data_IF_372995577225
#
_entry.id   IF_372995577225
#
_cell.length_a   1.000
_cell.length_b   1.000
_cell.length_c   1.000
_cell.angle_alpha   90.00
_cell.angle_beta   90.00
_cell.angle_gamma   90.00
#
_symmetry.space_group_name_H-M   'P 1'
#
loop_
_entity.id
_entity.type
_entity.pdbx_description
1 polymer ?
#
# COMPACT_ATOMS: atom_id res chain seq x y z
N UNK A 1 3.15 0.01 -21.99
CA UNK A 1 4.40 -0.05 -21.20
C UNK A 1 5.39 -1.17 -20.95
N UNK A 2 6.86 -1.46 -20.89
CA UNK A 2 7.23 -2.80 -21.09
C UNK A 2 7.60 -2.58 -19.18
N UNK A 3 7.01 -4.08 -18.79
CA UNK A 3 6.95 -4.23 -17.23
C UNK A 3 7.88 -5.35 -17.19
N UNK A 4 8.88 -5.22 -16.24
CA UNK A 4 10.42 -6.00 -16.55
C UNK A 4 9.76 -7.43 -15.59
N UNK A 5 10.17 -8.38 -15.61
CA UNK A 5 9.97 -9.64 -15.35
C UNK A 5 10.65 -10.33 -13.84
N UNK A 6 11.64 -9.14 -13.50
CA UNK A 6 12.28 -9.35 -12.36
C UNK A 6 11.58 -7.95 -11.70
N UNK A 7 11.81 -7.78 -10.42
CA UNK A 7 11.34 -6.55 -9.70
C UNK A 7 12.43 -6.62 -8.18
N UNK A 8 13.56 -5.49 -8.05
CA UNK A 8 13.82 -5.28 -6.34
C UNK A 8 12.49 -5.23 -5.68
N UNK A 9 12.53 -5.45 -4.66
CA UNK A 9 11.50 -5.39 -3.38
C UNK A 9 11.96 -4.96 -2.33
N UNK A 10 11.00 -3.71 -1.98
CA UNK A 10 10.38 -3.59 -0.65
C UNK A 10 10.08 -4.37 0.47
N UNK A 11 10.06 -4.97 1.09
CA UNK A 11 9.60 -5.75 2.48
C UNK A 11 9.48 -4.66 3.48
N UNK A 12 7.83 -3.98 3.70
CA UNK A 12 7.82 -3.35 4.35
C UNK A 12 6.47 -3.48 5.39
N UNK A 13 6.42 -4.12 6.49
CA UNK A 13 4.72 -4.26 6.96
C UNK A 13 4.22 -3.20 7.54
N UNK A 14 2.70 -2.81 6.62
CA UNK A 14 1.41 -2.36 7.34
C UNK A 14 1.78 -0.95 5.93
N UNK A 15 2.94 -0.79 4.89
CA UNK A 15 3.17 0.02 3.85
C UNK A 15 2.41 -0.92 2.84
N UNK A 16 1.16 -0.18 2.44
CA UNK A 16 0.17 0.02 1.46
C UNK A 16 0.90 0.57 0.32
N UNK A 17 0.71 0.09 -0.83
CA UNK A 17 0.91 0.63 -1.89
C UNK A 17 -0.13 0.39 -3.09
N UNK A 18 -1.21 1.17 -3.71
CA UNK A 18 -2.19 0.71 -4.81
C UNK A 18 -1.71 1.58 -5.92
N UNK A 19 -2.16 1.34 -6.83
CA UNK A 19 -1.84 1.81 -8.53
C UNK A 19 -2.68 3.23 -8.72
N UNK A 20 -1.75 3.96 -8.80
CA UNK A 20 -2.11 5.47 -9.28
C UNK A 20 -1.61 6.17 -7.97
N UNK A 21 -2.02 5.47 -6.65
CA UNK A 21 -2.05 6.03 -5.76
C UNK A 21 -0.08 6.99 -5.36
N UNK A 22 0.06 7.80 -4.45
CA UNK A 22 1.23 8.22 -4.16
C UNK A 22 1.61 7.77 -2.69
N UNK A 23 3.17 7.01 -2.49
CA UNK A 23 3.56 6.74 -0.95
C UNK A 23 4.99 7.08 -0.77
N UNK A 24 4.70 8.07 0.09
CA UNK A 24 5.90 8.71 0.49
C UNK A 24 7.03 7.72 1.11
N UNK A 25 8.22 7.22 1.20
CA UNK A 25 9.08 6.85 2.25
C UNK A 25 10.43 7.84 2.33
N UNK A 26 11.14 7.00 3.64
CA UNK A 26 12.34 7.69 3.95
C UNK A 26 13.55 6.50 4.08
N UNK A 27 14.03 6.39 3.22
CA UNK A 27 14.90 5.45 2.81
C UNK A 27 16.32 5.77 3.55
N UNK A 28 16.56 4.74 4.75
CA UNK A 28 18.20 4.75 5.15
C UNK A 28 18.66 3.93 5.28
N UNK A 29 18.27 2.73 5.40
CA UNK A 29 19.18 1.62 5.31
C UNK A 29 19.61 0.81 4.75
N UNK A 30 21.11 0.62 4.55
CA UNK A 30 21.71 0.63 3.17
C UNK A 30 21.89 -0.26 2.30
N UNK A 31 21.00 -1.70 2.85
CA UNK A 31 20.07 -2.44 1.80
C UNK A 31 19.35 -1.54 0.94
N UNK A 32 18.33 -0.34 1.40
CA UNK A 32 17.72 -0.31 0.29
C UNK A 32 18.03 1.14 -0.25
N UNK A 33 18.98 1.88 0.39
CA UNK A 33 20.02 2.82 -0.10
C UNK A 33 20.91 2.22 -1.68
N UNK A 34 21.40 1.36 -1.19
CA UNK A 34 21.60 0.10 -2.63
C UNK A 34 20.64 -0.40 -3.91
N UNK A 35 19.43 -0.77 -3.15
CA UNK A 35 17.99 -0.89 -4.21
C UNK A 35 17.89 0.31 -4.62
N UNK A 36 17.77 1.88 -4.33
CA UNK A 36 16.88 2.93 -4.78
C UNK A 36 18.44 3.31 -6.02
N UNK A 37 19.52 3.45 -5.78
CA UNK A 37 20.97 3.48 -6.57
C UNK A 37 20.72 2.81 -7.69
N UNK A 38 20.31 1.43 -7.88
CA UNK A 38 20.20 0.71 -8.62
C UNK A 38 18.94 0.71 -9.67
N UNK A 39 17.89 0.83 -9.04
CA UNK A 39 16.52 1.11 -9.24
C UNK A 39 16.84 2.25 -10.23
N UNK A 40 17.05 3.19 -10.01
CA UNK A 40 17.16 4.80 -10.93
C UNK A 40 18.16 4.52 -11.75
N UNK A 41 18.93 4.00 -11.88
CA UNK A 41 19.71 3.18 -13.08
C UNK A 41 18.96 2.59 -14.25
N UNK A 42 17.86 1.89 -13.56
CA UNK A 42 16.93 1.60 -14.54
C UNK A 42 15.95 1.83 -15.75
N UNK A 43 15.55 1.69 -16.65
CA UNK A 43 14.67 3.07 -17.35
C UNK A 43 13.25 2.72 -17.04
N UNK A 44 12.68 1.94 -16.75
CA UNK A 44 11.26 1.69 -15.70
C UNK A 44 11.53 2.32 -14.01
N UNK A 45 12.53 2.31 -13.61
CA UNK A 45 12.42 2.88 -11.84
C UNK A 45 11.63 2.62 -11.37
N UNK A 46 11.04 1.53 -11.21
CA UNK A 46 10.40 0.36 -10.07
C UNK A 46 11.09 -0.23 -9.18
N UNK A 47 10.04 0.06 -8.14
CA UNK A 47 10.25 -0.87 -6.71
C UNK A 47 8.98 -1.67 -6.49
N UNK A 48 9.22 -3.12 -5.55
CA UNK A 48 8.17 -3.90 -5.63
C UNK A 48 7.71 -3.68 -4.25
N UNK A 49 6.73 -3.02 -3.55
CA UNK A 49 6.15 -2.35 -2.52
C UNK A 49 5.79 -4.14 -1.82
N UNK A 50 5.89 -4.94 -0.83
CA UNK A 50 5.41 -6.28 -0.61
C UNK A 50 5.48 -6.44 1.10
N UNK A 51 4.54 -6.99 1.19
CA UNK A 51 4.45 -6.90 3.32
C UNK A 51 5.07 -8.40 3.16
N UNK A 52 6.01 -8.72 3.91
CA UNK A 52 6.53 -9.64 4.84
C UNK A 52 5.21 -10.66 5.55
N UNK A 53 5.14 -12.01 5.72
CA UNK A 53 4.55 -12.12 6.92
C UNK A 53 5.12 -11.98 8.12
N UNK A 54 4.10 -12.08 8.90
CA UNK A 54 4.74 -11.64 10.18
C UNK A 54 5.56 -13.00 10.90
N UNK A 55 6.80 -12.64 10.75
CA UNK A 55 7.37 -13.86 11.33
C UNK A 55 9.18 -12.88 11.97
N UNK A 56 8.68 -13.20 13.57
CA UNK A 56 9.96 -12.26 14.23
C UNK A 56 11.13 -13.17 14.76
N UNK A 57 10.64 -13.94 13.77
CA UNK A 57 12.37 -15.03 14.18
C UNK A 57 13.10 -15.34 12.88
N UNK A 58 12.72 -15.16 11.83
CA UNK A 58 13.31 -15.18 10.27
C UNK A 58 13.85 -14.09 10.19
N UNK A 59 15.42 -14.01 9.96
CA UNK A 59 16.07 -12.89 9.54
C UNK A 59 15.50 -12.45 8.02
N UNK A 60 14.80 -13.48 7.40
CA UNK A 60 14.70 -13.53 6.18
C UNK A 60 12.77 -13.95 5.97
N UNK A 61 12.17 -12.80 6.57
CA UNK A 61 10.28 -13.53 6.41
C UNK A 61 10.10 -14.23 4.80
N UNK A 62 8.94 -14.76 5.12
CA UNK A 62 8.30 -14.87 3.58
C UNK A 62 7.37 -14.25 3.36
N UNK A 63 7.94 -13.80 2.09
CA UNK A 63 6.87 -12.71 1.33
C UNK A 63 5.45 -12.84 1.05
N UNK A 64 4.57 -11.86 0.97
CA UNK A 64 3.26 -12.43 0.52
C UNK A 64 3.47 -12.45 -1.25
N UNK A 65 2.34 -13.14 -1.41
CA UNK A 65 2.76 -13.10 -2.86
C UNK A 65 1.94 -12.26 -4.27
N UNK A 66 1.20 -11.18 -3.77
CA UNK A 66 1.02 -10.08 -4.37
C UNK A 66 1.59 -8.96 -3.45
N UNK A 67 2.26 -8.10 -4.51
CA UNK A 67 2.49 -6.65 -4.11
C UNK A 67 1.94 -5.53 -4.88
N UNK A 68 2.45 -4.69 -4.93
CA UNK A 68 2.17 -3.50 -5.49
C UNK A 68 3.84 -2.66 -5.88
N UNK A 69 3.98 -2.37 -7.84
CA UNK A 69 5.20 -1.99 -8.36
C UNK A 69 4.68 -0.61 -7.96
N UNK A 70 5.89 0.47 -7.63
CA UNK A 70 5.89 1.58 -7.54
C UNK A 70 7.10 2.20 -8.32
N UNK A 71 6.80 2.91 -9.31
CA UNK A 71 7.50 4.45 -9.96
C UNK A 71 8.44 5.34 -8.73
N UNK A 72 9.71 5.31 -8.89
CA UNK A 72 9.86 6.72 -8.13
C UNK A 72 10.13 7.69 -8.76
N UNK A 73 9.29 8.55 -8.39
CA UNK A 73 8.53 10.04 -9.16
C UNK A 73 9.11 11.39 -8.80
N UNK A 74 9.75 11.04 -7.33
CA UNK A 74 10.44 12.15 -6.78
C UNK A 74 11.90 11.23 -5.59
N UNK A 75 12.69 12.02 -5.73
CA UNK A 75 13.80 11.60 -4.71
C UNK A 75 14.91 13.29 -4.33
N UNK A 76 14.92 13.08 -3.12
CA UNK A 76 15.61 13.91 -2.51
C UNK A 76 16.80 13.69 -1.53
N UNK A 77 17.97 13.68 -1.53
CA UNK A 77 18.80 13.18 -0.78
C UNK A 77 18.96 14.48 0.22
N UNK A 78 18.65 13.90 1.89
CA UNK A 78 19.34 14.57 2.80
C UNK A 78 20.55 14.82 3.00
N UNK A 79 20.94 15.97 4.17
CA UNK A 79 22.42 15.99 4.66
C UNK A 79 23.35 14.99 4.93
N UNK A 80 22.81 13.82 5.95
CA UNK A 80 22.91 13.18 6.34
C UNK A 80 22.81 11.80 5.10
N UNK A 81 22.79 11.40 4.53
CA UNK A 81 23.04 11.10 3.32
C UNK A 81 22.03 9.81 3.10
N UNK A 82 20.65 9.95 3.63
CA UNK A 82 19.30 9.33 3.82
C UNK A 82 18.55 10.03 2.07
N UNK A 83 17.53 8.96 1.93
CA UNK A 83 16.64 9.38 1.07
C UNK A 83 15.30 9.88 1.18
N UNK A 84 14.74 10.96 0.95
CA UNK A 84 13.39 11.11 0.79
C UNK A 84 12.61 10.78 -0.58
N UNK A 85 11.88 9.62 -0.70
CA UNK A 85 11.45 9.57 -2.33
C UNK A 85 9.52 9.18 -2.27
N UNK A 86 9.35 9.74 -3.23
CA UNK A 86 7.49 8.96 -3.65
C UNK A 86 7.86 7.95 -4.74
N UNK A 87 7.16 7.06 -4.40
CA UNK A 87 6.77 6.16 -4.87
C UNK A 87 5.19 6.11 -5.87
N UNK A 88 5.42 6.12 -6.81
CA UNK A 88 3.61 6.37 -7.39
C UNK A 88 3.56 4.97 -8.08
N UNK A 89 2.19 4.45 -7.50
CA UNK A 89 1.70 3.00 -7.86
C UNK A 89 1.25 3.05 -9.20
N UNK A 90 2.08 1.70 -10.03
CA UNK A 90 1.56 1.34 -11.45
C UNK A 90 1.12 0.39 -11.40
N UNK A 91 1.29 -1.14 -10.86
CA UNK A 91 0.40 -1.95 -11.20
C UNK A 91 0.66 -2.99 -9.39
N UNK A 92 -0.28 -3.73 -9.43
CA UNK A 92 0.27 -4.89 -8.62
C UNK A 92 0.44 -5.99 -9.40
N UNK A 93 1.33 -7.05 -8.52
CA UNK A 93 2.07 -7.98 -9.62
C UNK A 93 2.54 -9.69 -8.55
N UNK A 94 2.35 -10.52 -9.14
CA UNK A 94 2.54 -11.40 -8.37
C UNK A 94 3.49 -12.35 -8.44
N UNK A 95 4.17 -12.71 -7.08
CA UNK A 95 5.85 -13.48 -7.03
C UNK A 95 5.39 -14.81 -7.45
N UNK A 96 6.09 -15.26 -8.22
CA UNK A 96 6.29 -16.29 -8.79
C UNK A 96 7.48 -17.20 -8.50
N UNK A 97 8.94 -15.97 -8.03
CA UNK A 97 9.94 -16.82 -6.90
C UNK A 97 10.63 -15.65 -6.67
N UNK A 98 12.13 -16.31 -5.96
CA UNK A 98 13.18 -15.16 -5.63
C UNK A 98 13.79 -16.16 -6.63
N UNK A 99 14.68 -14.16 -6.48
CA UNK A 99 15.81 -14.38 -7.58
C UNK A 99 17.30 -14.26 -6.41
N UNK A 100 17.73 -15.80 -6.64
CA UNK A 100 19.03 -15.40 -5.78
C UNK A 100 20.21 -14.75 -5.96
N UNK A 101 21.65 -14.15 -5.68
CA UNK A 101 21.91 -13.48 -6.11
C UNK A 101 22.93 -12.31 -4.67
N UNK A 102 23.86 -11.90 -5.49
CA UNK A 102 24.59 -10.84 -4.24
C UNK A 102 24.18 -9.47 -4.29
N UNK A 103 23.05 -9.11 -4.43
CA UNK A 103 22.40 -8.00 -4.06
C UNK A 103 22.22 -8.17 -2.91
N UNK A 104 22.34 -6.48 -1.96
CA UNK A 104 22.07 -7.00 -0.34
C UNK A 104 20.75 -6.49 -0.47
N UNK A 105 19.61 -6.22 -0.91
CA UNK A 105 18.24 -6.51 -1.21
C UNK A 105 17.77 -7.38 -1.77
N UNK A 106 16.36 -7.68 -1.41
CA UNK A 106 15.63 -9.02 -2.58
C UNK A 106 15.08 -8.51 -3.46
N UNK A 107 15.17 -9.40 -4.86
CA UNK A 107 14.47 -9.42 -5.89
C UNK A 107 13.44 -10.88 -6.09
N UNK A 108 12.49 -10.22 -6.98
CA UNK A 108 12.02 -11.24 -6.84
C UNK A 108 11.26 -11.15 -8.60
N UNK A 109 11.90 -12.85 -9.43
CA UNK A 109 10.42 -12.52 -10.29
C UNK A 109 9.08 -13.00 -10.33
N UNK A 110 8.31 -11.59 -11.02
CA UNK A 110 6.79 -11.38 -10.58
C UNK A 110 5.97 -12.00 -12.26
N UNK A 111 5.05 -12.27 -12.12
CA UNK A 111 3.59 -12.13 -13.15
C UNK A 111 2.98 -10.44 -12.82
N UNK A 112 2.51 -10.02 -14.43
CA UNK A 112 1.80 -9.05 -14.08
C UNK A 112 0.15 -9.84 -14.85
N UNK A 113 0.19 -10.82 -14.74
CA UNK A 113 -1.35 -11.23 -15.37
C UNK A 113 -2.28 -11.12 -14.36
N UNK A 114 -3.70 -10.82 -14.52
CA UNK A 114 -4.42 -10.98 -13.37
C UNK A 114 -4.96 -8.83 -13.53
N UNK A 115 -3.93 -7.96 -13.34
CA UNK A 115 -3.52 -6.99 -12.59
C UNK A 115 -3.89 -5.92 -14.07
N UNK A 116 -4.45 -6.11 -15.19
CA UNK A 116 -4.44 -5.36 -16.58
C UNK A 116 -5.00 -4.04 -16.58
N UNK A 117 -6.39 -4.28 -15.78
CA UNK A 117 -6.93 -3.31 -14.77
C UNK A 117 -5.90 -1.88 -14.43
N UNK A 118 -5.06 -2.42 -13.75
CA UNK A 118 -4.36 -1.49 -12.82
C UNK A 118 -3.51 -0.35 -13.36
N UNK A 119 -3.17 -0.71 -14.90
CA UNK A 119 -2.62 -0.06 -16.46
C UNK A 119 -3.68 1.10 -17.08
N UNK A 120 -4.89 0.99 -16.68
CA UNK A 120 -5.68 1.60 -17.05
C UNK A 120 -6.16 3.40 -16.68
N UNK A 121 -7.08 3.76 -16.76
CA UNK A 121 -7.61 4.55 -16.16
C UNK A 121 -8.20 4.75 -14.55
N UNK A 122 -8.33 5.61 -13.37
CA UNK A 122 -8.84 5.71 -12.37
C UNK A 122 -10.31 4.86 -12.89
N UNK A 123 -10.36 4.13 -11.44
CA UNK A 123 -12.04 3.29 -11.06
C UNK A 123 -13.03 4.21 -10.63
N UNK A 124 -14.34 3.97 -10.78
CA UNK A 124 -15.09 4.36 -10.34
C UNK A 124 -15.92 3.18 -9.34
N UNK A 125 -16.90 4.16 -8.71
CA UNK A 125 -17.80 2.60 -7.79
C UNK A 125 -19.12 3.34 -8.07
N UNK A 126 -20.26 2.71 -9.15
CA UNK A 126 -21.25 3.73 -9.16
C UNK A 126 -22.58 2.73 -7.87
N UNK A 127 -22.07 2.43 -6.98
CA UNK A 127 -22.58 1.98 -6.65
C UNK A 127 -22.05 2.29 -4.52
N UNK A 128 -21.54 3.30 -4.79
CA UNK A 128 -20.98 4.15 -3.93
C UNK A 128 -21.59 4.86 -3.19
N UNK A 129 -22.63 4.67 -1.73
CA UNK A 129 -23.25 5.82 -1.34
C UNK A 129 -22.38 6.96 -0.71
N UNK A 130 -22.02 8.14 -0.81
CA UNK A 130 -21.04 8.88 -0.54
C UNK A 130 -21.21 8.87 0.74
N UNK A 131 -22.35 9.54 0.51
CA UNK A 131 -22.52 10.29 2.50
C UNK A 131 -22.78 9.19 3.72
N UNK A 132 -23.45 7.91 3.24
CA UNK A 132 -23.48 7.14 4.13
C UNK A 132 -21.68 6.59 4.27
N UNK A 133 -20.92 6.39 3.48
CA UNK A 133 -19.59 5.92 3.58
C UNK A 133 -18.90 7.41 4.05
N UNK A 134 -19.11 8.60 4.37
CA UNK A 134 -18.57 9.69 5.06
C UNK A 134 -18.92 9.94 6.30
N UNK A 135 -20.26 9.19 6.33
CA UNK A 135 -20.64 9.81 8.02
C UNK A 135 -20.26 8.42 8.76
N UNK A 136 -19.88 7.48 7.87
CA UNK A 136 -19.03 5.95 8.71
C UNK A 136 -17.74 6.05 9.02
N UNK A 137 -17.28 6.90 8.34
CA UNK A 137 -15.75 7.53 8.46
C UNK A 137 -15.65 8.37 9.75
N UNK A 138 -16.66 9.54 9.76
CA UNK A 138 -16.64 10.25 10.70
C UNK A 138 -16.44 10.05 12.02
N UNK A 139 -17.44 8.70 12.58
CA UNK A 139 -17.33 7.93 13.70
C UNK A 139 -16.74 7.24 13.77
N UNK A 140 -15.21 6.06 12.71
CA UNK A 140 -14.39 6.03 12.75
C UNK A 140 -13.51 6.81 13.13
N UNK A 141 -13.28 7.87 12.45
CA UNK A 141 -12.31 8.87 12.92
C UNK A 141 -12.50 9.36 14.24
N UNK A 142 -13.93 9.71 14.44
CA UNK A 142 -13.83 10.65 16.59
C UNK A 142 -13.46 9.26 17.16
N UNK A 143 -14.17 7.71 17.13
CA UNK A 143 -13.65 6.34 17.58
C UNK A 143 -11.84 6.62 17.72
N UNK A 144 -11.25 6.59 16.65
CA UNK A 144 -9.47 6.68 16.87
C UNK A 144 -9.17 7.73 17.36
N UNK A 145 -9.32 8.33 17.19
CA UNK A 145 -9.38 9.71 17.50
C UNK A 145 -7.69 10.72 16.35
N UNK A 146 -8.45 9.99 15.33
CA UNK A 146 -7.94 10.78 14.02
C UNK A 146 -7.99 11.85 13.50
N UNK A 147 -7.48 12.15 12.49
CA UNK A 147 -7.62 13.99 11.87
C UNK A 147 -7.23 13.57 10.84
N UNK A 148 -8.18 14.83 9.57
CA UNK A 148 -8.19 14.86 8.39
C UNK A 148 -9.21 16.30 8.04
N UNK A 149 -8.52 16.17 6.69
CA UNK A 149 -8.96 17.28 6.16
C UNK A 149 -10.35 16.61 5.09
N UNK A 150 -11.63 16.94 6.27
CA UNK A 150 -13.07 16.65 5.24
C UNK A 150 -13.27 17.06 3.61
N UNK A 151 -12.89 18.42 3.78
CA UNK A 151 -13.30 19.08 2.56
C UNK A 151 -12.61 18.38 1.10
N UNK A 152 -11.54 17.94 1.31
CA UNK A 152 -10.54 16.79 0.46
C UNK A 152 -11.04 15.45 0.08
N UNK A 153 -11.70 15.16 1.09
CA UNK A 153 -11.78 14.23 1.09
C UNK A 153 -13.29 13.95 0.50
N UNK A 154 -14.01 15.08 0.66
CA UNK A 154 -15.48 15.08 -0.09
C UNK A 154 -15.22 15.52 -1.42
N UNK A 155 -14.46 15.67 -1.80
CA UNK A 155 -14.11 16.19 -3.40
C UNK A 155 -13.40 15.49 -3.92
N UNK A 156 -12.56 14.51 -3.62
CA UNK A 156 -11.69 13.51 -3.94
C UNK A 156 -12.53 12.13 -4.73
N UNK A 157 -12.14 11.89 -5.57
CA UNK A 157 -12.32 11.40 -6.93
C UNK A 157 -12.40 9.81 -5.83
N UNK A 158 -13.81 8.74 -6.52
CA UNK A 158 -14.19 7.54 -5.76
C UNK A 158 -12.70 6.66 -5.60
N UNK A 159 -11.93 6.56 -6.62
CA UNK A 159 -10.50 5.96 -5.84
C UNK A 159 -9.82 6.36 -5.21
N UNK A 160 -9.52 7.77 -5.40
CA UNK A 160 -8.61 8.98 -4.66
C UNK A 160 -9.05 8.47 -3.30
N UNK A 161 -10.24 8.45 -2.64
CA UNK A 161 -10.55 8.66 -1.49
C UNK A 161 -10.75 7.25 -0.87
N UNK A 162 -11.14 5.42 -1.66
CA UNK A 162 -10.65 4.27 -1.02
C UNK A 162 -9.69 4.10 -0.83
N UNK A 163 -8.64 4.52 -1.98
CA UNK A 163 -7.09 4.01 -2.15
C UNK A 163 -6.79 4.52 -0.85
N UNK A 164 -6.74 6.11 -0.33
CA UNK A 164 -6.00 6.99 0.49
C UNK A 164 -6.47 6.40 1.99
N UNK A 165 -7.56 6.34 2.17
CA UNK A 165 -8.29 5.25 3.24
C UNK A 165 -7.44 4.30 3.63
N UNK A 166 -7.65 3.34 2.65
CA UNK A 166 -6.72 1.83 2.78
C UNK A 166 -5.19 2.37 2.86
N UNK A 167 -4.73 2.98 2.68
CA UNK A 167 -3.12 2.93 3.00
C UNK A 167 -2.92 3.59 4.18
N UNK A 168 -3.77 4.79 4.75
CA UNK A 168 -3.18 5.73 5.63
C UNK A 168 -4.00 4.91 6.80
N UNK A 169 -5.80 4.34 6.67
CA UNK A 169 -5.88 4.12 8.07
C UNK A 169 -4.79 3.21 8.68
N UNK A 170 -4.73 3.13 10.32
CA UNK A 170 -3.96 2.17 10.92
C UNK A 170 -4.66 0.90 11.21
N UNK A 171 -5.14 0.49 10.18
CA UNK A 171 -5.27 -1.42 9.73
C UNK A 171 -3.93 -1.93 9.81
N UNK A 172 -4.53 -3.02 10.82
CA UNK A 172 -3.10 -4.38 10.89
C UNK A 172 -2.67 -4.70 9.50
N UNK A 173 -1.32 -5.40 8.93
CA UNK A 173 -0.82 -5.53 7.79
C UNK A 173 -1.44 -6.98 6.80
N UNK A 174 -2.57 -7.77 7.92
CA UNK A 174 -2.97 -8.74 6.93
C UNK A 174 -4.23 -8.18 6.72
N UNK A 175 -5.08 -6.97 6.98
CA UNK A 175 -6.21 -6.18 6.68
C UNK A 175 -5.55 -5.35 5.30
N UNK A 176 -4.85 -4.47 5.33
CA UNK A 176 -3.86 -4.16 4.41
C UNK A 176 -3.72 -5.31 3.39
N UNK A 177 -3.57 -6.12 3.52
CA UNK A 177 -2.82 -6.96 2.34
C UNK A 177 -4.45 -7.43 1.94
N UNK A 178 -5.37 -7.61 2.38
CA UNK A 178 -6.77 -7.86 2.02
C UNK A 178 -7.30 -6.83 0.90
N UNK A 179 -7.27 -5.66 1.44
CA UNK A 179 -7.33 -4.05 0.45
C UNK A 179 -6.74 -4.17 -0.60
N UNK A 180 -4.97 -4.28 -0.53
CA UNK A 180 -4.33 -4.71 -1.64
C UNK A 180 -4.83 -6.01 -2.55
N UNK A 181 -5.30 -7.11 -2.13
CA UNK A 181 -5.70 -8.41 -2.88
C UNK A 181 -7.30 -8.07 -3.33
N UNK A 182 -8.14 -6.82 -2.66
CA UNK A 182 -8.99 -6.61 -3.66
C UNK A 182 -9.43 -6.33 -5.06
N UNK A 183 -9.96 -6.97 -5.88
CA UNK A 183 -10.01 -7.80 -7.37
C UNK A 183 -10.55 -6.12 -8.06
N UNK A 184 -11.43 -5.42 -7.57
CA UNK A 184 -12.28 -3.60 -7.77
C UNK A 184 -12.03 -2.85 -6.80
N UNK A 185 -12.47 -1.78 -7.23
CA UNK A 185 -12.38 -0.48 -6.45
C UNK A 185 -13.80 -0.87 -5.29
N UNK A 186 -14.40 -1.60 -5.85
CA UNK A 186 -15.88 -1.78 -5.26
C UNK A 186 -15.72 -2.84 -3.91
N UNK A 187 -15.06 -3.50 -4.54
CA UNK A 187 -14.55 -5.09 -3.67
C UNK A 187 -13.91 -4.41 -2.42
N UNK A 188 -12.90 -3.40 -2.66
CA UNK A 188 -11.81 -2.47 -1.80
C UNK A 188 -12.28 -1.46 -0.69
N UNK A 189 -13.84 -1.23 -1.49
CA UNK A 189 -14.80 -0.17 -0.31
C UNK A 189 -15.56 -1.34 0.46
N UNK A 190 -15.80 -2.36 0.16
CA UNK A 190 -16.71 -3.48 0.87
C UNK A 190 -15.70 -3.93 1.72
N UNK A 191 -14.59 -3.88 1.38
CA UNK A 191 -13.42 -4.50 2.73
C UNK A 191 -13.33 -3.70 3.71
N UNK A 192 -12.98 -2.64 2.80
CA UNK A 192 -12.86 -1.11 4.13
C UNK A 192 -13.67 -0.75 5.14
N UNK A 193 -14.49 -0.82 4.14
CA UNK A 193 -15.96 -0.83 5.19
C UNK A 193 -16.49 -1.47 6.40
N UNK A 194 -16.49 -2.62 6.24
CA UNK A 194 -16.36 -4.01 6.75
C UNK A 194 -15.00 -3.81 7.54
N UNK A 195 -13.67 -3.55 7.72
CA UNK A 195 -12.81 -3.01 8.73
C UNK A 195 -13.19 -1.83 9.53
N UNK A 196 -13.62 -1.01 8.38
CA UNK A 196 -13.95 0.26 9.96
C UNK A 196 -15.46 -0.11 10.80
N UNK A 197 -16.47 -0.82 10.38
CA UNK A 197 -17.23 -1.37 11.32
C UNK A 197 -16.90 -2.10 12.04
N UNK A 198 -15.25 -3.30 12.09
CA UNK A 198 -15.40 -4.03 12.67
C UNK A 198 -14.65 -3.82 14.21
N UNK A 199 -13.55 -2.16 13.92
CA UNK A 199 -12.54 -1.18 14.33
C UNK A 199 -13.75 -1.01 15.40
N UNK A 200 -14.53 -0.25 14.93
CA UNK A 200 -16.15 0.59 15.66
C UNK A 200 -16.38 -0.40 16.86
N UNK A 201 -16.68 -1.67 16.68
CA UNK A 201 -17.30 -2.67 17.42
C UNK A 201 -16.62 -2.81 18.63
N UNK A 202 -15.25 -3.09 18.06
CA UNK A 202 -13.80 -3.37 19.26
C UNK A 202 -13.78 -2.26 20.21
N UNK A 203 -14.14 -1.30 19.88
CA UNK A 203 -13.84 -0.02 20.87
C UNK A 203 -15.16 0.20 21.52
N UNK A 204 -16.32 -0.29 20.83
CA UNK A 204 -17.83 -0.14 22.36
C UNK A 204 -17.71 -1.27 23.03
N UNK A 205 -16.81 -1.79 22.73
CA UNK A 205 -17.00 -3.15 23.55
C UNK A 205 -16.07 -3.04 25.00
N UNK A 206 -15.03 -2.18 24.74
CA UNK A 206 -13.85 -1.90 26.20
C UNK A 206 -14.29 -0.61 27.10
N UNK A 207 -15.38 0.29 27.22
CA UNK A 207 -15.99 0.87 28.41
C UNK A 207 -17.46 0.19 28.79
N UNK A 208 -17.90 -0.85 28.42
CA UNK A 208 -18.85 -1.37 29.23
C UNK A 208 -17.87 -2.78 30.10
N UNK A 209 -16.98 -2.55 30.04
CA UNK A 209 -15.53 -3.30 31.35
C UNK A 209 -14.89 -2.57 32.35
N UNK A 210 -15.24 -1.48 32.77
CA UNK A 210 -15.02 -0.65 33.56
C UNK A 210 -16.17 0.04 34.95
N UNK A 211 -17.24 -1.00 34.78
CA UNK A 211 -18.25 -0.30 36.15
C UNK A 211 -18.01 -1.35 37.20
#
# INVERSE_FOLDING_TARGET
>A
MDLPDILPVFPLPGALLLPRARLPLHVFEPRYLALLDDTLKTSHRLIGMIQPYPDARAERPRLHAIGCAGRVTAFSETEDGRYMITLTGVSRFRVTGEVEGFTPYRRCEVSWQGFERDLGGPETDENLDRGAFLALLARYFEAEQLRTDWDSLREADDELLIDSLSMLCPFDPEDKQALLEAPSLATRRETLVTLIRFALAGSGSGEDRMQ
#
